data_IF_027103861800
#
_entry.id   IF_027103861800
#
_cell.length_a   1.000
_cell.length_b   1.000
_cell.length_c   1.000
_cell.angle_alpha   90.00
_cell.angle_beta   90.00
_cell.angle_gamma   90.00
#
_symmetry.space_group_name_H-M   'P 1'
#
loop_
_entity.id
_entity.type
_entity.pdbx_description
1 polymer ?
#
# COMPACT_ATOMS: atom_id res chain seq x y z
N UNK A 1 31.99 -0.61 16.94
CA UNK A 1 30.72 0.26 17.08
C UNK A 1 30.36 0.35 15.29
N UNK A 2 29.58 -0.48 14.58
CA UNK A 2 29.25 -0.02 13.16
C UNK A 2 27.91 0.33 13.06
N UNK A 3 28.35 1.56 12.91
CA UNK A 3 27.05 2.20 12.52
C UNK A 3 26.58 2.09 10.77
N UNK A 4 25.64 1.28 10.41
CA UNK A 4 25.19 0.82 9.49
C UNK A 4 23.73 2.32 9.41
N UNK A 5 24.60 2.80 8.33
CA UNK A 5 23.58 3.66 7.64
C UNK A 5 22.07 2.60 7.42
N UNK A 6 20.80 2.75 7.85
CA UNK A 6 19.69 2.30 7.27
C UNK A 6 19.43 3.73 6.50
N UNK A 7 19.93 3.60 5.47
CA UNK A 7 19.38 4.05 4.24
C UNK A 7 17.66 3.59 4.26
N UNK A 8 16.59 4.10 4.90
CA UNK A 8 15.20 3.61 4.96
C UNK A 8 15.11 3.24 3.38
N UNK A 9 14.99 2.40 3.24
CA UNK A 9 14.62 1.63 1.86
C UNK A 9 13.24 2.33 1.02
N UNK A 10 13.25 3.12 0.21
CA UNK A 10 11.65 4.07 -0.16
C UNK A 10 11.17 3.25 -0.27
N UNK A 11 11.03 1.94 -0.92
CA UNK A 11 10.07 1.27 -0.64
C UNK A 11 9.26 0.59 0.62
N UNK A 12 9.85 0.81 1.57
CA UNK A 12 9.22 0.65 2.88
C UNK A 12 8.12 2.11 3.33
N UNK A 13 8.58 2.87 2.49
CA UNK A 13 7.98 4.41 2.77
C UNK A 13 6.35 3.92 2.57
N UNK A 14 5.93 3.30 1.21
CA UNK A 14 4.01 3.35 0.68
C UNK A 14 3.56 2.32 2.05
N UNK A 15 3.93 1.26 2.41
CA UNK A 15 3.61 0.65 3.26
C UNK A 15 3.31 1.36 4.99
N UNK A 16 4.54 1.70 5.03
CA UNK A 16 4.21 2.61 6.27
C UNK A 16 3.45 3.63 6.24
N UNK A 17 2.61 4.28 5.32
CA UNK A 17 1.96 5.56 5.02
C UNK A 17 0.88 4.57 4.92
N UNK A 18 0.50 3.61 4.74
CA UNK A 18 -0.98 3.16 4.58
C UNK A 18 -0.92 2.48 5.98
N UNK A 19 -0.20 2.03 6.55
CA UNK A 19 -0.81 1.56 8.08
C UNK A 19 -0.74 3.06 8.65
N UNK A 20 0.37 4.28 8.45
CA UNK A 20 -0.45 5.39 9.34
C UNK A 20 -2.00 5.70 8.60
N UNK A 21 -2.53 5.38 7.75
CA UNK A 21 -3.60 5.61 7.41
C UNK A 21 -4.63 4.85 7.92
N UNK A 22 -4.25 3.57 8.28
CA UNK A 22 -4.89 2.28 9.08
C UNK A 22 -4.88 3.02 10.33
N UNK A 23 -3.82 3.33 11.20
CA UNK A 23 -3.90 4.10 12.18
C UNK A 23 -4.51 5.27 13.00
N UNK A 24 -4.54 6.12 11.85
CA UNK A 24 -5.36 7.06 11.93
C UNK A 24 -6.46 7.31 11.94
N UNK A 25 -7.25 6.23 11.55
CA UNK A 25 -8.50 5.79 10.90
C UNK A 25 -9.33 5.80 10.22
N UNK A 26 -8.56 6.73 9.13
CA UNK A 26 -8.74 7.20 8.00
C UNK A 26 -9.86 5.56 6.95
N UNK A 27 -8.86 4.78 7.28
CA UNK A 27 -9.46 3.34 6.33
C UNK A 27 -8.90 1.98 6.75
N UNK A 28 -9.57 1.05 6.87
CA UNK A 28 -8.75 -0.30 6.54
C UNK A 28 -8.71 -1.00 5.56
N UNK A 29 -7.81 -1.95 5.35
CA UNK A 29 -6.98 -2.65 3.94
C UNK A 29 -7.29 -4.02 4.33
N UNK A 30 -7.63 -4.74 3.42
CA UNK A 30 -6.94 -6.37 3.45
C UNK A 30 -6.22 -6.12 1.75
N UNK A 31 -5.09 -7.15 2.20
CA UNK A 31 -4.00 -7.23 1.48
C UNK A 31 -3.88 -8.60 0.59
N UNK A 32 -3.55 -8.83 -0.39
CA UNK A 32 -3.94 -10.42 -0.80
C UNK A 32 -2.99 -10.55 -2.09
N UNK A 33 -2.12 -11.50 -2.45
CA UNK A 33 -1.28 -11.96 -2.90
C UNK A 33 -0.93 -13.44 -3.75
N UNK A 34 -0.54 -13.28 -4.98
CA UNK A 34 -1.11 -14.38 -5.79
C UNK A 34 0.36 -14.36 -6.53
N UNK A 35 0.61 -15.74 -7.17
CA UNK A 35 1.43 -15.71 -7.94
C UNK A 35 0.77 -15.44 -9.52
N UNK A 36 1.26 -14.61 -10.17
CA UNK A 36 0.91 -14.71 -11.31
C UNK A 36 1.64 -15.15 -12.97
N UNK A 37 3.00 -14.97 -12.42
CA UNK A 37 4.12 -15.42 -13.48
C UNK A 37 3.68 -16.65 -14.38
N UNK A 38 4.85 -16.86 -15.36
CA UNK A 38 5.17 -18.31 -15.37
C UNK A 38 6.08 -18.89 -14.73
N UNK A 39 6.32 -20.15 -14.79
CA UNK A 39 7.10 -20.80 -14.26
C UNK A 39 8.68 -20.74 -14.36
N UNK A 40 8.11 -20.11 -15.51
CA UNK A 40 10.14 -19.55 -15.80
C UNK A 40 10.31 -18.22 -16.00
N UNK A 41 9.79 -17.07 -15.24
CA UNK A 41 9.34 -16.03 -15.03
C UNK A 41 8.79 -15.57 -13.81
N UNK A 42 8.55 -16.32 -12.68
CA UNK A 42 7.94 -15.88 -11.65
C UNK A 42 7.52 -14.26 -11.48
N UNK A 43 6.49 -13.68 -11.07
CA UNK A 43 5.86 -12.71 -10.84
C UNK A 43 4.72 -12.82 -10.14
N UNK A 44 4.82 -11.91 -8.82
CA UNK A 44 3.42 -11.76 -7.91
C UNK A 44 2.73 -10.73 -8.25
N UNK A 45 1.69 -10.57 -8.20
CA UNK A 45 0.64 -9.65 -7.82
C UNK A 45 0.12 -9.49 -6.25
N UNK A 46 -0.02 -8.39 -6.12
CA UNK A 46 -0.61 -7.83 -4.55
C UNK A 46 -1.87 -6.98 -5.10
N UNK A 47 -2.87 -7.08 -4.45
CA UNK A 47 -3.99 -6.16 -4.33
C UNK A 47 -4.28 -6.00 -2.82
N UNK A 48 -4.61 -4.58 -3.10
CA UNK A 48 -4.95 -4.09 -1.73
C UNK A 48 -6.18 -3.53 -2.21
N UNK A 49 -6.99 -3.87 -1.13
CA UNK A 49 -8.81 -3.56 -1.14
C UNK A 49 -8.85 -3.11 0.12
N UNK A 50 -9.91 -1.54 0.25
CA UNK A 50 -10.28 -1.14 1.48
C UNK A 50 -11.69 -1.49 1.88
N UNK A 51 -11.62 -2.13 3.01
CA UNK A 51 -12.40 -2.83 3.45
C UNK A 51 -13.56 -1.77 4.48
N UNK A 52 -13.02 -0.53 4.76
CA UNK A 52 -13.75 -0.25 5.69
C UNK A 52 -13.38 1.34 5.37
N UNK A 53 -14.08 2.66 6.06
CA UNK A 53 -13.48 4.01 5.34
C UNK A 53 -14.52 4.88 7.01
N UNK A 54 -13.33 5.82 7.16
CA UNK A 54 -14.40 6.88 8.10
C UNK A 54 -15.32 7.39 7.14
N UNK A 55 -16.80 7.71 8.09
CA UNK A 55 -17.98 8.24 7.32
C UNK A 55 -17.50 9.65 6.46
N UNK A 56 -16.77 10.34 7.01
CA UNK A 56 -16.66 11.71 6.21
C UNK A 56 -16.05 11.31 4.88
N UNK A 57 -15.25 10.35 4.53
CA UNK A 57 -14.21 10.12 3.48
C UNK A 57 -15.08 8.97 2.85
N UNK A 58 -16.51 8.55 2.88
CA UNK A 58 -17.72 7.24 2.10
C UNK A 58 -17.87 8.40 1.23
N UNK A 59 -18.02 9.31 1.38
CA UNK A 59 -18.32 9.91 -0.17
C UNK A 59 -17.47 10.36 -1.02
N UNK A 60 -16.40 10.26 -0.97
CA UNK A 60 -15.10 10.48 -1.87
C UNK A 60 -14.48 8.79 -2.25
N UNK A 61 -14.11 7.78 -1.19
CA UNK A 61 -13.50 6.70 -1.55
C UNK A 61 -14.80 5.47 -1.32
N UNK A 62 -15.00 4.79 -2.05
CA UNK A 62 -15.64 3.91 -2.21
C UNK A 62 -15.56 2.45 -1.29
N UNK A 63 -15.73 1.77 -0.33
CA UNK A 63 -15.69 0.43 -0.10
C UNK A 63 -15.62 -0.52 -1.08
N UNK A 64 -14.58 -1.08 -0.91
CA UNK A 64 -14.32 -2.40 -2.17
C UNK A 64 -13.66 -1.76 -3.32
N UNK A 65 -13.13 -0.23 -2.96
CA UNK A 65 -11.66 0.23 -3.90
C UNK A 65 -10.91 -0.69 -4.14
N UNK A 66 -9.98 -0.77 -4.92
CA UNK A 66 -8.75 -2.12 -4.88
C UNK A 66 -7.85 -1.58 -5.80
N UNK A 67 -6.66 -1.84 -5.83
CA UNK A 67 -5.74 -1.59 -6.47
C UNK A 67 -4.47 -2.56 -6.68
N UNK A 68 -4.60 -2.77 -7.95
CA UNK A 68 -3.64 -3.95 -8.01
C UNK A 68 -1.94 -3.63 -8.59
N UNK A 69 -0.94 -4.27 -7.66
CA UNK A 69 0.61 -4.00 -7.90
C UNK A 69 1.32 -5.02 -8.29
N UNK A 70 2.36 -5.16 -9.93
CA UNK A 70 2.87 -6.62 -9.73
C UNK A 70 4.27 -6.27 -9.76
N UNK A 71 5.31 -7.42 -9.48
CA UNK A 71 6.37 -7.27 -8.93
C UNK A 71 7.16 -8.81 -9.56
N UNK A 72 8.92 -8.80 -9.31
CA UNK A 72 9.45 -9.80 -9.77
C UNK A 72 9.43 -10.73 -8.12
N UNK A 73 9.22 -9.93 -6.94
CA UNK A 73 8.95 -10.40 -5.53
C UNK A 73 7.72 -10.10 -5.00
N UNK A 74 7.15 -10.84 -4.27
CA UNK A 74 6.00 -10.63 -3.00
C UNK A 74 6.14 -9.06 -2.85
N UNK A 75 7.14 -8.91 -2.12
CA UNK A 75 7.95 -7.30 -2.27
C UNK A 75 7.01 -5.96 -2.88
N UNK A 76 7.96 -6.19 -4.17
CA UNK A 76 7.90 -5.32 -5.25
C UNK A 76 6.37 -4.58 -5.34
N UNK A 77 5.53 -6.39 -5.48
CA UNK A 77 4.14 -6.33 -6.10
C UNK A 77 3.35 -5.66 -4.76
N UNK A 78 3.41 -5.63 -3.67
CA UNK A 78 2.57 -5.12 -2.18
C UNK A 78 3.46 -3.99 -2.68
N UNK A 79 4.49 -3.15 -2.94
CA UNK A 79 4.48 -1.90 -3.28
C UNK A 79 4.13 -1.72 -4.18
N UNK A 80 4.09 -1.68 -5.07
CA UNK A 80 3.43 -1.41 -6.29
C UNK A 80 1.46 -0.85 -5.96
N UNK A 81 1.36 -2.27 -5.17
CA UNK A 81 0.03 -2.07 -4.81
C UNK A 81 -0.48 -1.10 -3.78
N UNK A 82 0.63 -0.80 -2.81
CA UNK A 82 0.49 -0.04 -1.85
C UNK A 82 0.70 1.22 -2.38
N UNK A 83 1.47 2.18 -3.02
CA UNK A 83 1.84 2.77 -4.16
C UNK A 83 0.37 3.76 -4.47
N UNK A 84 -0.29 2.78 -5.45
CA UNK A 84 -1.53 3.08 -5.97
C UNK A 84 -2.85 3.91 -5.12
N UNK A 85 -2.90 2.46 -4.04
CA UNK A 85 -3.68 2.72 -2.77
C UNK A 85 -3.49 4.15 -2.80
N UNK A 86 -2.23 4.31 -2.12
CA UNK A 86 -1.84 5.97 -1.58
C UNK A 86 -2.25 7.03 -2.57
N UNK A 87 -2.16 7.04 -4.10
CA UNK A 87 -2.88 8.00 -5.01
C UNK A 87 -4.13 8.21 -4.84
N UNK A 88 -5.04 6.86 -4.29
CA UNK A 88 -6.60 7.16 -4.05
C UNK A 88 -6.92 8.36 -2.66
N UNK A 89 -5.53 8.32 -2.06
CA UNK A 89 -6.27 8.64 -0.55
C UNK A 89 -5.57 10.38 -0.85
N UNK A 90 -4.45 10.57 -1.80
CA UNK A 90 -4.30 11.57 -1.96
C UNK A 90 -4.93 12.59 -2.71
N UNK A 91 -5.43 11.98 -3.99
CA UNK A 91 -6.75 12.44 -4.43
C UNK A 91 -7.77 12.86 -4.06
N UNK A 92 -8.19 12.69 -2.85
CA UNK A 92 -8.81 12.99 -1.03
C UNK A 92 -8.31 14.02 -0.57
N UNK A 93 -7.21 14.29 -0.57
CA UNK A 93 -6.00 15.57 0.14
C UNK A 93 -5.44 14.60 1.58
N UNK A 94 -5.70 13.76 1.58
CA UNK A 94 -5.28 12.97 2.87
C UNK A 94 -3.49 12.50 2.78
N UNK A 95 -2.45 12.71 3.41
CA UNK A 95 -1.47 12.45 3.11
C UNK A 95 -0.81 12.25 4.65
N UNK A 96 -0.50 10.77 5.01
CA UNK A 96 0.13 10.35 5.93
C UNK A 96 1.47 10.64 5.95
N UNK A 97 2.08 11.47 7.69
CA UNK A 97 3.05 11.89 7.64
C UNK A 97 3.54 10.91 8.34
N UNK A 98 4.50 10.15 7.69
CA UNK A 98 5.18 9.28 8.79
C UNK A 98 6.31 10.13 8.97
N UNK A 99 6.26 10.36 10.15
CA UNK A 99 7.05 10.71 11.15
C UNK A 99 8.72 9.92 11.15
N UNK A 100 9.34 11.49 10.85
CA UNK A 100 10.93 10.56 10.17
C UNK A 100 11.93 10.33 11.53
#
# INVERSE_FOLDING_TARGET
MSSKNNKGNPYNQYRMQLNTIEQDGYAKFKIENEPAGEANKPTWTSIVTITDVRPDLAKSIEIQTSCQGTGLTKSDAKDAACQKMLQVFAACNIFPKVES
#
